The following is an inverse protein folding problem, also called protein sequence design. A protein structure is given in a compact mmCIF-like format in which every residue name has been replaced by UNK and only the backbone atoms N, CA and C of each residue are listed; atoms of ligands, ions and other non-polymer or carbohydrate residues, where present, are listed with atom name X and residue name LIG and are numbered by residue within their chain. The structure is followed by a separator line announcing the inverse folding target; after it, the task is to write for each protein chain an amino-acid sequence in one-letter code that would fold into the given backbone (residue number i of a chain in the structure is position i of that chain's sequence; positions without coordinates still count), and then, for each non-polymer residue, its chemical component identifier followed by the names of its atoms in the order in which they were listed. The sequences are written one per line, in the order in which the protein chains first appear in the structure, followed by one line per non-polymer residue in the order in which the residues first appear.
data_IF_487452540461
#
_entry.id   IF_487452540461
#
_cell.length_a   1.000
_cell.length_b   1.000
_cell.length_c   1.000
_cell.angle_alpha   90.00
_cell.angle_beta   90.00
_cell.angle_gamma   90.00
#
_symmetry.space_group_name_H-M   'P 1'
#
loop_
_entity.id
_entity.type
_entity.pdbx_description
1 polymer ?
#
# COMPACT_ATOMS: atom_id res chain seq x y z
N UNK A 1 -0.65 7.74 -10.77
CA UNK A 1 -0.62 8.50 -9.65
C UNK A 1 0.35 7.33 -8.99
N UNK A 2 1.41 7.80 -8.78
CA UNK A 2 2.76 7.17 -8.73
C UNK A 2 2.33 7.02 -6.79
N UNK A 3 2.11 5.91 -5.89
CA UNK A 3 1.62 5.63 -4.85
C UNK A 3 2.72 6.00 -3.72
N UNK A 4 2.43 6.84 -2.54
CA UNK A 4 3.47 6.80 -0.99
C UNK A 4 4.55 5.83 -0.54
N UNK A 5 4.09 4.74 -1.41
CA UNK A 5 5.83 3.83 -1.25
C UNK A 5 7.08 4.92 -2.43
N UNK A 6 6.48 5.46 -3.67
CA UNK A 6 7.50 6.22 -4.36
C UNK A 6 8.01 7.17 -4.26
N UNK A 7 7.85 7.81 -3.28
CA UNK A 7 7.60 9.45 -2.49
C UNK A 7 8.57 9.22 -1.52
N UNK A 8 9.69 10.31 -2.19
CA UNK A 8 10.65 11.34 -1.39
C UNK A 8 10.28 12.44 -0.75
N UNK A 9 11.07 13.38 0.35
CA UNK A 9 11.10 14.09 0.55
C UNK A 9 9.71 15.20 1.36
N UNK A 10 9.18 16.35 0.87
CA UNK A 10 8.02 17.09 1.31
C UNK A 10 6.76 16.47 0.58
N UNK A 11 6.91 15.72 -0.14
CA UNK A 11 5.55 14.86 -1.01
C UNK A 11 5.14 13.91 0.32
N UNK A 12 6.24 13.09 0.60
CA UNK A 12 6.05 11.90 1.75
C UNK A 12 5.24 12.79 2.94
N UNK A 13 5.71 13.69 3.31
CA UNK A 13 5.31 13.95 4.60
C UNK A 13 3.76 14.81 4.14
N UNK A 14 3.54 15.25 2.88
CA UNK A 14 2.25 16.03 3.31
C UNK A 14 1.50 14.77 2.77
N UNK A 15 1.68 13.59 2.05
CA UNK A 15 0.73 12.47 1.71
C UNK A 15 0.62 11.65 3.08
N UNK A 16 2.01 11.30 3.72
CA UNK A 16 1.42 10.91 5.69
C UNK A 16 0.99 11.92 6.32
N UNK A 17 0.70 13.19 6.16
CA UNK A 17 -0.03 13.80 7.19
C UNK A 17 -1.80 13.78 6.95
N UNK A 18 -1.85 13.54 5.64
CA UNK A 18 -2.85 13.74 5.08
C UNK A 18 -3.80 12.29 5.28
N UNK A 19 -2.78 11.23 5.16
CA UNK A 19 -3.39 10.08 5.78
C UNK A 19 -3.99 9.96 6.96
N UNK A 20 -2.37 9.97 8.00
CA UNK A 20 -2.52 10.34 9.19
C UNK A 20 -4.01 10.43 9.85
N UNK A 21 -4.17 11.93 9.03
CA UNK A 21 -5.59 12.60 9.34
C UNK A 21 -6.69 12.24 8.74
N UNK A 22 -6.56 11.33 7.76
CA UNK A 22 -8.02 10.55 7.50
C UNK A 22 -8.22 9.56 8.27
N UNK A 23 -7.07 8.38 8.70
CA UNK A 23 -6.81 7.34 9.63
C UNK A 23 -7.78 8.04 10.95
N UNK A 24 -7.01 9.01 11.48
CA UNK A 24 -8.06 9.68 12.89
C UNK A 24 -9.41 9.97 13.07
N UNK A 25 -9.92 10.52 11.76
CA UNK A 25 -10.98 10.77 11.19
C UNK A 25 -12.05 9.56 10.93
N UNK A 26 -11.53 8.33 10.55
CA UNK A 26 -12.26 7.22 10.14
C UNK A 26 -11.91 6.20 11.66
N UNK A 27 -11.29 6.91 12.82
CA UNK A 27 -11.43 6.24 14.23
C UNK A 27 -9.99 5.34 14.40
N UNK A 28 -8.88 5.99 13.61
CA UNK A 28 -7.90 5.18 14.49
C UNK A 28 -7.66 5.60 15.28
N UNK A 29 -7.32 4.74 16.15
CA UNK A 29 -5.98 5.02 17.50
C UNK A 29 -7.70 5.43 18.37
N UNK A 30 -9.16 6.05 18.27
CA UNK A 30 -10.14 5.69 18.97
C UNK A 30 -10.67 4.35 19.82
N UNK A 31 -10.97 4.42 20.88
CA UNK A 31 -12.06 2.86 21.23
C UNK A 31 -13.02 2.41 20.83
N UNK A 32 -13.56 3.14 19.95
CA UNK A 32 -14.25 3.15 18.96
C UNK A 32 -14.14 1.22 18.34
N UNK A 33 -13.19 1.36 17.89
CA UNK A 33 -12.77 -0.32 17.02
C UNK A 33 -12.22 -1.37 18.15
N UNK A 34 -11.92 -0.77 19.67
CA UNK A 34 -11.46 -1.97 20.48
C UNK A 34 -12.29 -3.02 20.31
N UNK A 35 -13.38 -2.99 20.37
CA UNK A 35 -14.80 -4.01 20.23
C UNK A 35 -14.77 -4.88 19.06
N UNK A 36 -14.77 -4.72 17.75
CA UNK A 36 -14.01 -4.99 16.51
C UNK A 36 -13.00 -5.93 16.61
N UNK A 37 -11.79 -4.91 17.18
CA UNK A 37 -10.65 -6.04 17.58
C UNK A 37 -10.64 -7.35 18.42
N UNK A 38 -11.52 -6.64 19.40
CA UNK A 38 -11.62 -7.94 20.48
C UNK A 38 -12.34 -9.16 19.84
N UNK A 39 -13.76 -8.65 19.12
CA UNK A 39 -14.51 -9.93 18.23
C UNK A 39 -13.43 -10.85 17.13
N UNK A 40 -12.64 -10.11 16.56
CA UNK A 40 -12.19 -10.58 16.03
C UNK A 40 -10.90 -11.42 15.94
N UNK A 41 -10.00 -11.06 17.29
CA UNK A 41 -9.20 -11.75 18.24
C UNK A 41 -10.54 -13.02 18.80
N UNK A 42 -11.23 -13.21 19.35
CA UNK A 42 -12.01 -14.03 20.13
C UNK A 42 -11.97 -15.00 18.51
N UNK A 43 -12.64 -14.44 17.35
CA UNK A 43 -13.33 -15.50 16.27
C UNK A 43 -11.52 -16.02 15.62
N UNK A 44 -10.40 -15.48 15.70
CA UNK A 44 -9.20 -16.13 15.56
C UNK A 44 -9.05 -16.85 16.22
N UNK A 45 -9.04 -16.77 17.82
CA UNK A 45 -8.77 -18.19 18.81
C UNK A 45 -9.03 -19.36 18.84
N UNK A 46 -10.21 -18.86 18.47
CA UNK A 46 -11.71 -20.14 18.26
C UNK A 46 -11.39 -20.89 16.78
N UNK A 47 -10.71 -20.17 15.92
CA UNK A 47 -10.55 -21.26 14.86
C UNK A 47 -8.99 -21.63 14.61
N UNK A 48 -8.04 -21.63 15.72
CA UNK A 48 -7.12 -22.02 16.25
C UNK A 48 -7.15 -22.95 17.10
N UNK A 49 -8.23 -23.14 18.01
CA UNK A 49 -8.75 -23.83 19.28
C UNK A 49 -9.13 -25.29 18.04
N UNK A 50 -9.92 -24.98 17.17
CA UNK A 50 -11.19 -25.95 16.41
C UNK A 50 -9.91 -26.75 15.53
N UNK A 51 -8.94 -26.42 15.27
CA UNK A 51 -7.47 -26.55 14.20
C UNK A 51 -6.79 -27.76 15.06
N UNK A 52 -6.75 -28.20 15.95
CA UNK A 52 -5.76 -28.75 16.74
C UNK A 52 -4.84 -29.81 16.70
N UNK A 53 -5.61 -30.61 15.26
CA UNK A 53 -5.01 -31.96 15.08
C UNK A 53 -4.82 -31.53 13.42
N UNK A 54 -4.38 -30.12 12.82
CA UNK A 54 -3.69 -30.23 11.61
C UNK A 54 -3.03 -28.73 11.71
N UNK A 55 -1.96 -28.77 10.63
CA UNK A 55 -0.80 -27.81 10.82
C UNK A 55 -1.67 -26.55 10.25
N UNK A 56 -1.56 -25.57 11.14
CA UNK A 56 -2.14 -24.11 11.38
C UNK A 56 -1.14 -23.44 10.21
N UNK A 57 -2.42 -23.21 9.01
CA UNK A 57 -1.82 -22.23 7.91
C UNK A 57 -1.46 -20.57 8.76
N UNK A 58 -0.33 -20.43 9.69
CA UNK A 58 -0.68 -18.98 10.33
C UNK A 58 -0.84 -17.61 9.63
N UNK A 59 0.17 -17.56 7.94
CA UNK A 59 -0.23 -16.59 7.53
C UNK A 59 -1.48 -16.50 6.92
N UNK A 60 -2.36 -17.93 6.65
CA UNK A 60 -4.09 -17.30 5.58
C UNK A 60 -4.60 -16.94 7.09
N UNK A 61 -3.99 -17.76 8.63
CA UNK A 61 -5.21 -17.12 9.19
C UNK A 61 -5.35 -15.41 9.66
N UNK A 62 -3.76 -14.70 9.93
CA UNK A 62 -3.68 -13.81 10.07
C UNK A 62 -3.93 -12.45 9.08
N UNK A 63 -3.67 -13.09 7.54
CA UNK A 63 -3.99 -12.04 6.74
C UNK A 63 -5.74 -11.96 6.39
N UNK A 64 -6.39 -12.96 6.62
CA UNK A 64 -8.03 -12.91 7.02
C UNK A 64 -8.29 -12.06 7.86
N UNK A 65 -7.61 -11.96 9.35
CA UNK A 65 -7.87 -11.54 9.93
C UNK A 65 -7.65 -9.67 10.35
N UNK A 66 -6.50 -9.60 9.53
CA UNK A 66 -6.03 -8.13 9.18
C UNK A 66 -6.71 -7.36 8.33
N UNK A 67 -7.39 -8.11 7.53
CA UNK A 67 -8.37 -7.48 5.76
C UNK A 67 -9.41 -7.28 6.33
N UNK A 68 -10.19 -8.31 7.49
CA UNK A 68 -11.35 -7.87 7.72
C UNK A 68 -11.59 -7.29 8.90
N UNK A 69 -10.65 -6.58 9.29
CA UNK A 69 -9.73 -4.98 10.27
C UNK A 69 -9.78 -4.03 9.44
N UNK A 70 -9.13 -4.54 8.24
CA UNK A 70 -9.28 -3.09 7.84
C UNK A 70 -10.55 -2.76 6.68
N UNK A 71 -10.81 -3.55 6.56
CA UNK A 71 -12.09 -3.71 5.56
C UNK A 71 -13.73 -2.99 6.62
N UNK A 72 -13.56 -3.34 7.77
CA UNK A 72 -14.12 -2.93 9.10
C UNK A 72 -13.77 -1.05 9.20
N UNK A 73 -12.46 -1.10 9.50
CA UNK A 73 -11.92 0.16 9.27
C UNK A 73 -12.81 1.25 8.17
N UNK A 74 -12.39 0.87 7.14
CA UNK A 74 -12.69 1.60 5.72
C UNK A 74 -14.29 1.42 5.62
N UNK A 75 -14.82 0.46 5.73
CA UNK A 75 -16.42 0.83 4.83
C UNK A 75 -17.06 0.17 6.71
N UNK A 76 -16.64 0.60 7.04
CA UNK A 76 -17.52 0.25 8.67
C UNK A 76 -18.51 -1.04 9.19
N UNK A 77 -17.73 -1.82 8.40
CA UNK A 77 -18.90 -3.42 8.29
C UNK A 77 -17.89 -4.26 7.70
N UNK A 78 -17.57 -5.59 8.93
CA UNK A 78 -16.85 -6.77 8.88
C UNK A 78 -17.92 -8.05 8.02
N UNK A 79 -17.69 -8.80 7.34
CA UNK A 79 -17.68 -9.37 6.60
C UNK A 79 -17.30 -10.87 7.72
N UNK A 80 -18.77 -11.61 7.97
CA UNK A 80 -18.31 -13.54 8.38
C UNK A 80 -17.33 -14.18 8.07
N UNK A 81 -16.73 -15.01 8.65
CA UNK A 81 -15.54 -16.41 8.08
C UNK A 81 -16.50 -17.10 7.26
N UNK A 82 -15.77 -17.02 6.37
CA UNK A 82 -16.32 -17.87 4.68
C UNK A 82 -17.47 -17.20 3.77
N UNK A 83 -17.69 -15.41 3.85
CA UNK A 83 -18.03 -15.10 3.02
C UNK A 83 -17.47 -14.92 1.89
N UNK A 84 -17.83 -15.02 0.58
CA UNK A 84 -17.10 -14.97 -0.64
C UNK A 84 -16.65 -13.68 -0.86
N UNK A 85 -17.42 -12.67 -0.40
CA UNK A 85 -16.52 -11.31 -0.82
C UNK A 85 -15.31 -11.25 -0.17
N UNK A 86 -15.14 -11.53 1.65
CA UNK A 86 -14.05 -11.59 1.94
C UNK A 86 -12.86 -12.74 1.17
N UNK A 87 -13.45 -13.43 0.92
CA UNK A 87 -12.49 -14.29 0.16
C UNK A 87 -11.72 -13.80 -1.22
N UNK A 88 -12.56 -13.02 -1.72
CA UNK A 88 -12.28 -11.85 -3.02
C UNK A 88 -11.17 -11.08 -2.79
N UNK A 89 -11.44 -10.56 -1.22
CA UNK A 89 -10.72 -9.26 -0.64
C UNK A 89 -9.34 -9.95 -0.49
N UNK A 90 -9.30 -11.20 0.09
CA UNK A 90 -8.10 -11.63 0.34
C UNK A 90 -7.55 -11.97 -0.67
N UNK A 91 -8.17 -12.32 -1.54
CA UNK A 91 -7.09 -12.96 -2.61
C UNK A 91 -7.07 -11.58 -3.62
N UNK A 92 -7.64 -10.50 -3.29
CA UNK A 92 -7.39 -9.46 -4.09
C UNK A 92 -6.00 -8.54 -3.25
N UNK A 93 -5.95 -8.67 -2.04
CA UNK A 93 -4.91 -7.87 -1.42
C UNK A 93 -3.90 -8.95 -0.87
N UNK A 94 -3.93 -10.57 -1.07
CA UNK A 94 -2.87 -11.43 -0.80
C UNK A 94 -2.11 -11.87 -1.95
N UNK A 95 -1.63 -11.24 -3.00
CA UNK A 95 -1.29 -12.21 -3.81
C UNK A 95 -0.06 -12.47 -3.36
N UNK A 96 0.17 -13.89 -4.31
CA UNK A 96 1.25 -15.03 -4.14
C UNK A 96 2.41 -14.79 -4.34
N UNK A 97 2.45 -13.40 -4.85
CA UNK A 97 3.66 -12.55 -5.22
C UNK A 97 4.31 -11.75 -4.08
N UNK A 98 3.62 -11.20 -2.83
CA UNK A 98 3.87 -10.53 -1.96
C UNK A 98 4.75 -10.78 -1.13
N UNK A 99 5.57 -12.16 -0.76
CA UNK A 99 6.84 -12.22 0.20
C UNK A 99 7.73 -12.92 -0.59
N UNK A 100 8.07 -13.02 -1.50
CA UNK A 100 9.31 -13.12 -2.38
C UNK A 100 10.83 -12.42 -1.38
N UNK A 101 11.00 -13.01 -0.89
CA UNK A 101 12.43 -12.28 -0.44
C UNK A 101 13.39 -11.57 -1.44
N UNK A 102 12.91 -12.36 -2.48
CA UNK A 102 13.38 -11.96 -4.00
C UNK A 102 13.30 -10.81 -4.89
N UNK A 103 11.62 -10.29 -3.96
CA UNK A 103 11.10 -8.49 -4.08
C UNK A 103 12.00 -7.80 -4.52
N UNK A 104 12.15 -7.22 -5.52
CA UNK A 104 12.76 -5.79 -5.42
C UNK A 104 12.78 -5.00 -4.07
N UNK A 105 11.07 -4.42 -4.40
CA UNK A 105 10.65 -3.59 -2.72
C UNK A 105 11.54 -3.88 -1.68
N UNK A 106 11.68 -4.73 -1.12
CA UNK A 106 12.58 -5.01 0.36
C UNK A 106 14.10 -4.36 0.51
N UNK A 107 14.45 -4.09 -1.38
CA UNK A 107 15.92 -3.64 -1.17
C UNK A 107 15.74 -2.36 -1.58
N UNK A 108 14.69 -1.82 -1.80
CA UNK A 108 14.34 0.06 -2.24
C UNK A 108 14.92 0.72 -1.25
N UNK A 109 14.97 0.46 -0.17
CA UNK A 109 15.61 1.04 1.06
C UNK A 109 17.36 1.49 0.88
N UNK A 110 17.68 0.64 0.69
CA UNK A 110 19.12 0.08 0.41
C UNK A 110 19.54 0.81 -0.76
N UNK A 111 18.86 0.57 -1.97
CA UNK A 111 19.15 0.90 -3.66
C UNK A 111 18.86 2.06 -3.56
N UNK A 112 17.85 3.21 -3.05
CA UNK A 112 18.19 4.38 -2.85
C UNK A 112 18.91 5.44 -2.06
N UNK A 113 19.52 4.53 -1.03
CA UNK A 113 20.83 5.09 -0.25
C UNK A 113 22.25 4.55 -0.75
N UNK A 114 21.91 3.55 -2.41
CA UNK A 114 23.37 3.62 -2.72
C UNK A 114 23.20 4.61 -3.69
N UNK A 115 22.19 4.88 -4.16
CA UNK A 115 21.90 5.66 -5.69
C UNK A 115 22.60 7.23 -5.29
N UNK A 116 22.54 7.72 -3.91
CA UNK A 116 22.73 9.01 -3.46
C UNK A 116 24.23 8.86 -3.51
N UNK A 117 25.11 8.09 -3.63
CA UNK A 117 26.58 7.80 -3.19
C UNK A 117 27.03 7.57 -4.68
N UNK A 118 26.49 7.41 -6.05
CA UNK A 118 27.02 6.60 -7.03
C UNK A 118 27.19 8.64 -8.10
N UNK A 119 28.14 9.34 -8.40
CA UNK A 119 28.06 10.13 -8.69
C UNK A 119 27.27 10.17 -10.48
N UNK A 120 27.85 9.15 -11.17
CA UNK A 120 27.23 8.77 -12.71
C UNK A 120 25.94 8.96 -12.30
N UNK A 121 25.23 8.48 -11.46
CA UNK A 121 23.32 8.36 -11.72
C UNK A 121 22.84 9.93 -11.59
N UNK A 122 23.75 10.84 -10.79
CA UNK A 122 23.42 12.38 -10.54
C UNK A 122 23.53 12.98 -12.11
N UNK A 123 24.57 12.33 -12.79
CA UNK A 123 25.02 13.41 -14.21
C UNK A 123 23.96 12.45 -14.69
N UNK A 124 23.65 11.52 -15.00
CA UNK A 124 22.40 10.78 -15.79
C UNK A 124 21.02 11.41 -15.84
N UNK A 125 20.48 11.54 -14.37
CA UNK A 125 19.95 12.16 -14.00
C UNK A 125 19.45 13.99 -14.74
N UNK A 126 20.78 14.48 -14.93
CA UNK A 126 20.81 16.16 -15.15
C UNK A 126 20.81 15.82 -16.47
N UNK A 127 20.80 14.61 -17.19
CA UNK A 127 20.97 14.58 -18.61
C UNK A 127 19.41 14.45 -19.10
N UNK A 128 18.65 13.70 -18.65
CA UNK A 128 17.25 13.48 -18.46
C UNK A 128 16.58 14.39 -18.01
N UNK A 129 16.74 15.51 -16.99
CA UNK A 129 15.87 16.51 -16.93
C UNK A 129 15.92 17.51 -18.08
N UNK A 130 17.10 17.58 -18.43
CA UNK A 130 17.46 18.72 -19.76
C UNK A 130 16.77 18.08 -20.95
N UNK A 131 16.36 16.45 -21.19
CA UNK A 131 15.54 16.21 -22.27
C UNK A 131 14.53 16.40 -22.19
N UNK A 132 13.49 16.02 -20.77
CA UNK A 132 12.41 16.53 -20.53
C UNK A 132 12.40 17.75 -20.72
N UNK A 133 13.00 18.64 -20.58
CA UNK A 133 12.61 20.28 -20.22
C UNK A 133 12.88 20.39 -21.99
N UNK A 134 13.63 20.24 -22.95
CA UNK A 134 13.46 19.84 -24.06
C UNK A 134 11.96 19.79 -25.16
N UNK A 135 11.70 18.36 -23.88
CA UNK A 135 10.18 18.04 -25.00
C UNK A 135 8.97 18.67 -24.51
N UNK A 136 9.15 19.27 -23.34
CA UNK A 136 8.22 20.16 -22.50
C UNK A 136 7.54 21.32 -23.47
N UNK A 137 9.19 21.71 -23.98
CA UNK A 137 9.27 23.05 -25.16
C UNK A 137 8.54 22.64 -26.31
N UNK A 138 8.71 21.50 -27.25
CA UNK A 138 8.59 20.90 -28.15
C UNK A 138 7.09 20.53 -28.30
N UNK A 139 6.23 20.55 -27.08
CA UNK A 139 5.31 20.33 -27.05
C UNK A 139 4.09 21.43 -26.68
N UNK A 140 4.63 22.27 -26.29
CA UNK A 140 3.86 23.79 -25.49
C UNK A 140 3.73 24.64 -26.84
N UNK A 141 3.96 24.35 -28.09
CA UNK A 141 3.90 24.79 -29.31
C UNK A 141 2.76 24.96 -29.92
N UNK A 142 1.42 26.06 -29.98
CA UNK A 142 0.38 25.93 -30.20
C UNK A 142 0.05 25.43 -31.81
N UNK A 143 -0.21 24.48 -32.52
CA UNK A 143 -0.98 23.94 -33.73
C UNK A 143 -2.37 24.14 -33.33
N UNK A 144 -2.70 25.69 -33.57
CA UNK A 144 -4.16 25.59 -34.46
C UNK A 144 -3.62 27.19 -34.93
N UNK A 145 -3.31 27.00 -36.30
CA UNK A 145 -3.85 28.42 -36.86
C UNK A 145 -4.07 27.64 -38.16
N UNK A 146 -5.67 27.50 -38.96
CA UNK A 146 -5.86 27.49 -40.18
C UNK A 146 -7.63 28.20 -39.79
N UNK A 147 -7.53 29.38 -40.06
CA UNK A 147 -8.89 29.80 -40.67
C UNK A 147 -9.11 29.61 -41.69
N UNK A 148 -10.64 29.19 -41.68
CA UNK A 148 -11.46 29.15 -43.16
C UNK A 148 -12.96 29.82 -42.52
#
# INVERSE_FOLDING_TARGET
MIGIGGISGQLWQEQRRFLLHHLRDLGFGKSSYEPVMVEEITELMDCMSNEKDRPLEMKRLFNRSVINILWAMVMGRRYPYGHAKLHKLIHSFVQPSDFNLLSPIQHIPHIFKIMEYIPTVKEGLSRLRNILSFVKVSTSSPRVFCVT
#
